data_IF_658008167290
#
_entry.id   IF_658008167290
#
_cell.length_a   1.000
_cell.length_b   1.000
_cell.length_c   1.000
_cell.angle_alpha   90.00
_cell.angle_beta   90.00
_cell.angle_gamma   90.00
#
_symmetry.space_group_name_H-M   'P 1'
#
loop_
_entity.id
_entity.type
_entity.pdbx_description
1 polymer ?
#
# COMPACT_ATOMS: atom_id res chain seq x y z
N UNK A 1 -0.61 58.92 27.76
CA UNK A 1 -0.05 59.87 26.47
C UNK A 1 1.40 59.45 26.02
N UNK A 2 1.65 59.52 25.60
CA UNK A 2 2.94 59.47 24.14
C UNK A 2 3.25 61.14 24.28
N UNK A 3 4.52 61.12 24.68
CA UNK A 3 5.49 62.55 24.30
C UNK A 3 6.03 62.61 23.06
N UNK A 4 6.39 63.62 21.89
CA UNK A 4 6.58 63.69 21.15
C UNK A 4 7.68 64.56 21.38
N UNK A 5 8.54 64.71 20.38
CA UNK A 5 9.96 65.39 20.43
C UNK A 5 9.53 66.81 20.87
N UNK A 6 8.55 67.37 20.58
CA UNK A 6 7.62 68.72 21.45
C UNK A 6 7.40 69.13 22.40
N UNK A 7 7.04 67.65 23.20
CA UNK A 7 6.79 67.96 24.41
C UNK A 7 6.94 68.75 26.06
N UNK A 8 6.28 69.85 25.92
CA UNK A 8 7.26 70.73 27.18
C UNK A 8 6.88 70.29 28.27
N UNK A 9 7.77 69.82 28.99
CA UNK A 9 7.63 68.89 30.31
C UNK A 9 8.10 70.25 31.54
N UNK A 10 6.61 70.28 32.24
CA UNK A 10 6.59 71.37 33.03
C UNK A 10 6.34 70.88 34.39
N UNK A 11 6.64 69.61 34.81
CA UNK A 11 6.72 69.06 35.74
C UNK A 11 7.80 67.85 36.24
N UNK A 12 8.19 67.06 36.95
CA UNK A 12 8.85 65.96 36.93
C UNK A 12 7.93 64.76 36.45
N UNK A 13 8.78 64.03 35.23
CA UNK A 13 8.04 63.34 34.47
C UNK A 13 8.54 62.19 34.22
N UNK A 14 8.50 60.79 35.00
CA UNK A 14 8.99 59.83 34.63
C UNK A 14 8.98 58.98 32.97
N UNK A 15 9.60 58.84 32.16
CA UNK A 15 9.22 58.05 30.88
C UNK A 15 9.66 56.98 31.27
N UNK A 16 9.05 56.16 30.67
CA UNK A 16 9.04 54.53 30.43
C UNK A 16 9.19 54.52 29.13
N UNK A 17 10.31 54.21 28.60
CA UNK A 17 10.53 53.51 27.44
C UNK A 17 9.74 52.12 27.29
N UNK A 18 9.11 52.29 25.95
CA UNK A 18 8.67 51.07 26.13
C UNK A 18 9.40 50.13 24.66
N UNK A 19 9.90 49.58 24.68
CA UNK A 19 10.90 48.45 24.07
C UNK A 19 9.88 47.79 23.58
N UNK A 20 9.38 47.60 22.47
CA UNK A 20 8.69 46.24 21.28
C UNK A 20 9.96 45.64 20.75
N UNK A 21 10.34 44.04 20.91
CA UNK A 21 11.47 43.60 20.40
C UNK A 21 11.11 43.57 18.37
N UNK A 22 11.92 44.18 17.56
CA UNK A 22 11.32 43.92 16.50
C UNK A 22 10.37 42.75 15.81
N UNK A 23 9.73 42.76 15.78
CA UNK A 23 8.40 42.27 14.54
C UNK A 23 9.46 40.63 13.76
N UNK A 24 9.19 39.81 14.55
CA UNK A 24 9.91 38.65 13.60
C UNK A 24 8.61 37.91 12.99
N UNK A 25 9.14 37.77 11.41
CA UNK A 25 7.80 38.04 10.57
C UNK A 25 7.53 36.24 10.93
N UNK A 26 5.93 35.86 10.77
CA UNK A 26 5.85 34.61 11.25
C UNK A 26 6.54 33.34 10.12
N UNK A 27 7.30 32.79 10.08
CA UNK A 27 7.58 31.84 9.42
C UNK A 27 7.31 30.23 9.69
N UNK A 28 7.46 29.30 8.73
CA UNK A 28 6.06 28.11 8.92
C UNK A 28 6.97 26.89 8.03
N UNK A 29 7.52 26.39 8.37
CA UNK A 29 8.47 25.27 7.82
C UNK A 29 7.24 23.91 7.61
N UNK A 30 7.25 22.80 6.69
CA UNK A 30 6.72 22.07 5.95
C UNK A 30 7.39 20.69 5.88
N UNK A 31 6.73 19.60 6.70
CA UNK A 31 7.29 18.22 6.98
C UNK A 31 6.32 17.03 6.87
N UNK A 32 7.00 15.81 6.19
CA UNK A 32 5.83 14.47 5.99
C UNK A 32 6.13 13.72 6.61
N UNK A 33 5.44 13.09 7.41
CA UNK A 33 6.13 11.31 7.82
C UNK A 33 6.39 10.32 6.67
N UNK A 34 6.32 10.59 5.62
CA UNK A 34 6.25 9.29 4.67
C UNK A 34 7.84 9.87 3.87
N UNK A 35 8.88 10.54 4.39
CA UNK A 35 10.18 10.77 3.84
C UNK A 35 11.14 10.19 4.58
N UNK A 36 12.30 9.84 3.49
CA UNK A 36 13.36 9.30 4.28
C UNK A 36 14.49 10.11 4.86
N UNK A 37 15.37 9.42 5.51
CA UNK A 37 16.42 10.02 6.09
C UNK A 37 17.34 11.49 4.86
N UNK A 38 16.94 10.78 3.68
CA UNK A 38 17.66 12.06 2.55
C UNK A 38 16.54 12.96 2.10
N UNK A 39 15.35 12.86 3.14
CA UNK A 39 14.16 13.97 2.79
C UNK A 39 13.40 13.75 1.53
N UNK A 40 13.55 12.29 0.75
CA UNK A 40 13.01 11.60 -0.63
C UNK A 40 11.46 11.58 0.12
N UNK A 41 10.56 11.34 -0.95
CA UNK A 41 8.99 10.96 -0.47
C UNK A 41 9.21 9.53 -0.73
N UNK A 42 8.74 8.80 0.13
CA UNK A 42 8.62 6.93 -0.04
C UNK A 42 7.20 6.70 -0.07
N UNK A 43 7.07 5.51 -0.80
CA UNK A 43 5.34 5.27 -0.85
C UNK A 43 5.33 4.66 0.51
N UNK A 44 3.67 4.59 0.81
CA UNK A 44 2.79 4.46 1.71
C UNK A 44 1.25 4.12 1.91
N UNK A 45 0.55 2.88 2.09
CA UNK A 45 -0.20 2.22 2.59
C UNK A 45 -1.03 2.96 3.31
N UNK A 46 -0.40 4.11 4.68
CA UNK A 46 -0.69 4.29 5.43
C UNK A 46 -1.31 6.19 5.30
N UNK A 47 -2.11 6.96 5.79
CA UNK A 47 -1.99 8.03 6.22
C UNK A 47 -0.56 8.99 5.85
N UNK A 48 -0.46 9.84 5.39
CA UNK A 48 0.42 10.91 5.89
C UNK A 48 0.54 11.80 6.70
N UNK A 49 0.98 12.26 7.61
CA UNK A 49 1.30 13.01 8.92
C UNK A 49 1.60 14.44 7.88
N UNK A 50 1.07 15.19 7.68
CA UNK A 50 1.60 16.83 7.90
C UNK A 50 2.22 17.60 8.90
N UNK A 51 2.92 17.91 9.26
CA UNK A 51 3.45 18.62 10.17
C UNK A 51 3.83 19.95 9.71
N UNK A 52 3.26 21.08 10.28
CA UNK A 52 3.24 22.65 10.25
C UNK A 52 4.59 23.06 11.47
N UNK A 53 5.61 23.81 11.01
CA UNK A 53 6.59 24.40 12.35
C UNK A 53 6.64 25.68 12.21
N UNK A 54 6.02 26.40 13.06
CA UNK A 54 6.13 27.63 13.21
C UNK A 54 7.12 27.60 14.30
N UNK A 55 7.88 29.48 13.54
CA UNK A 55 9.08 30.00 14.68
C UNK A 55 8.18 30.65 15.92
N UNK A 56 7.16 30.89 15.92
CA UNK A 56 6.22 31.34 17.44
C UNK A 56 4.98 30.43 17.61
N UNK A 57 4.43 31.09 18.44
CA UNK A 57 3.04 30.68 18.60
C UNK A 57 2.19 30.83 17.60
N UNK A 58 1.39 30.02 17.72
CA UNK A 58 0.21 30.19 16.22
C UNK A 58 -1.50 29.67 16.85
N UNK A 59 -2.16 29.95 15.97
CA UNK A 59 -3.37 30.09 16.41
C UNK A 59 -4.13 28.51 16.09
N UNK A 60 -4.96 27.69 16.70
CA UNK A 60 -5.45 26.36 16.28
C UNK A 60 -6.41 27.10 15.32
N UNK A 61 -6.16 25.66 14.25
CA UNK A 61 -6.83 25.77 12.81
C UNK A 61 -7.72 25.04 13.01
N UNK A 62 -9.24 24.72 12.25
CA UNK A 62 -9.73 23.58 12.11
C UNK A 62 -9.62 22.56 11.02
N UNK A 63 -9.52 21.53 12.09
CA UNK A 63 -9.35 20.63 11.00
C UNK A 63 -7.82 19.89 11.16
N UNK A 64 -7.00 20.65 11.94
CA UNK A 64 -5.49 20.26 12.54
C UNK A 64 -5.39 20.10 14.07
N UNK A 65 -4.14 19.56 14.38
CA UNK A 65 -3.99 18.96 15.48
C UNK A 65 -2.73 20.14 16.11
N UNK A 66 -2.92 21.39 17.13
CA UNK A 66 -1.93 21.78 17.34
C UNK A 66 -1.64 21.42 19.31
N UNK A 67 -0.09 21.71 19.57
CA UNK A 67 0.72 20.46 20.31
C UNK A 67 0.63 22.16 21.62
N UNK A 68 1.18 21.45 22.47
CA UNK A 68 1.00 22.47 24.17
C UNK A 68 1.58 23.76 23.95
N UNK A 69 3.25 23.65 22.80
CA UNK A 69 3.83 24.81 22.96
C UNK A 69 3.23 26.02 21.54
N UNK A 70 1.82 25.58 20.98
CA UNK A 70 1.26 25.77 20.01
C UNK A 70 2.87 26.50 18.99
N UNK A 71 3.05 25.88 18.66
CA UNK A 71 4.35 26.33 17.63
C UNK A 71 4.19 24.87 16.53
N UNK A 72 3.52 23.66 16.65
CA UNK A 72 3.51 22.76 15.90
C UNK A 72 2.24 22.32 15.85
N UNK A 73 1.09 22.73 14.10
CA UNK A 73 0.57 22.09 13.80
C UNK A 73 0.70 20.64 13.28
N UNK A 74 -0.40 19.39 13.35
CA UNK A 74 -0.58 18.11 12.71
C UNK A 74 -1.85 17.98 11.74
N UNK A 75 -1.83 17.31 10.71
CA UNK A 75 -3.24 16.89 9.67
C UNK A 75 -2.56 15.76 9.01
N UNK A 76 -3.22 14.46 9.24
CA UNK A 76 -3.48 13.62 8.47
C UNK A 76 -3.91 13.68 7.03
N UNK A 77 -3.87 12.81 6.52
CA UNK A 77 -3.85 13.09 5.01
C UNK A 77 -4.24 11.44 4.40
N UNK A 78 -5.42 11.45 3.83
CA UNK A 78 -5.85 9.99 3.03
C UNK A 78 -5.41 10.03 1.58
N UNK A 79 -5.15 11.41 1.01
CA UNK A 79 -4.83 11.04 -0.44
C UNK A 79 -3.70 11.83 -0.73
N UNK A 80 -3.00 11.48 -1.98
CA UNK A 80 -2.37 12.29 -2.35
C UNK A 80 -2.87 13.67 -3.10
N UNK A 81 -2.38 14.90 -2.72
CA UNK A 81 -2.86 15.97 -3.77
C UNK A 81 -2.24 17.40 -2.94
N UNK A 82 -2.83 18.42 -3.58
CA UNK A 82 -1.66 20.33 -3.28
C UNK A 82 -2.45 20.68 -2.15
N UNK A 83 -2.93 21.25 -1.25
CA UNK A 83 -3.48 21.91 -0.22
C UNK A 83 -2.85 23.37 0.04
N UNK A 84 -3.54 23.71 0.62
CA UNK A 84 -3.33 25.46 1.18
C UNK A 84 -3.94 25.26 2.31
N UNK A 85 -3.37 26.25 3.34
CA UNK A 85 -3.82 26.76 4.77
C UNK A 85 -2.91 27.60 5.07
N UNK A 86 -3.96 28.67 5.79
CA UNK A 86 -3.45 30.03 6.36
C UNK A 86 -2.89 29.82 7.91
N UNK A 87 -1.77 30.13 8.21
CA UNK A 87 -1.47 29.91 9.66
C UNK A 87 -1.52 31.23 10.14
N UNK A 88 -1.71 31.26 11.30
CA UNK A 88 -1.73 32.68 12.28
C UNK A 88 -0.93 32.57 13.69
N UNK A 89 -0.64 33.90 13.79
CA UNK A 89 0.74 34.11 14.87
C UNK A 89 -0.58 34.62 16.00
N UNK A 90 -0.04 34.84 16.82
CA UNK A 90 -0.99 35.16 18.25
C UNK A 90 -0.85 36.64 18.39
N UNK A 91 -0.07 37.19 17.60
CA UNK A 91 -0.18 38.54 17.43
C UNK A 91 -1.13 38.96 16.35
N UNK A 92 -1.22 38.12 15.26
CA UNK A 92 -2.15 38.30 14.10
C UNK A 92 -1.62 38.53 12.85
N UNK A 93 -0.30 37.85 12.55
CA UNK A 93 0.40 37.77 11.44
C UNK A 93 -0.01 36.46 10.35
N UNK A 94 0.19 36.68 9.14
CA UNK A 94 -0.75 35.61 8.45
C UNK A 94 0.09 34.99 7.70
N UNK A 95 0.18 33.51 7.49
CA UNK A 95 1.40 33.18 6.88
C UNK A 95 0.31 32.08 5.53
N UNK A 96 -0.16 32.31 4.38
CA UNK A 96 -0.17 31.21 3.49
C UNK A 96 0.88 30.24 3.19
N UNK A 97 0.08 28.57 3.35
CA UNK A 97 1.45 27.75 3.31
C UNK A 97 0.63 26.83 2.38
N UNK A 98 1.20 26.65 1.26
CA UNK A 98 0.82 25.85 -0.12
C UNK A 98 1.88 24.56 0.47
N UNK A 99 1.36 23.36 0.28
CA UNK A 99 2.26 21.91 0.59
C UNK A 99 1.23 20.61 -0.08
N UNK A 100 2.29 19.98 -0.83
CA UNK A 100 2.02 18.93 -1.87
C UNK A 100 2.08 17.32 -0.96
N UNK A 101 1.23 16.60 -0.35
CA UNK A 101 0.77 15.41 -0.26
C UNK A 101 1.22 14.44 -1.46
N UNK A 102 1.95 13.22 -1.13
CA UNK A 102 2.58 12.52 -2.60
C UNK A 102 2.64 11.19 -1.94
N UNK A 103 2.99 10.29 -2.51
CA UNK A 103 3.46 8.74 -1.60
C UNK A 103 2.33 7.76 -1.17
N UNK A 104 1.13 8.21 -1.06
CA UNK A 104 -0.20 7.42 -0.72
C UNK A 104 -0.94 6.82 -1.74
N UNK A 105 -0.36 5.55 -1.97
CA UNK A 105 -1.23 4.31 -2.32
C UNK A 105 -1.79 3.35 -1.43
N UNK A 106 -2.99 3.40 -1.53
CA UNK A 106 -3.74 2.24 -0.91
C UNK A 106 -4.28 0.50 -1.85
N UNK A 107 -4.24 1.16 -3.06
CA UNK A 107 -4.52 -0.59 -4.28
C UNK A 107 -3.37 -1.31 -4.17
N UNK A 108 -4.05 -2.80 -3.88
CA UNK A 108 -2.92 -3.90 -3.77
C UNK A 108 -2.79 -4.15 -5.18
N UNK A 109 -1.60 -4.79 -5.57
CA UNK A 109 -1.25 -5.04 -7.22
C UNK A 109 -2.10 -6.14 -7.36
N UNK A 110 -1.95 -6.28 -8.71
CA UNK A 110 -2.96 -7.31 -9.45
C UNK A 110 -1.87 -8.43 -9.73
N UNK A 111 -2.11 -9.76 -9.66
CA UNK A 111 -1.59 -11.15 -10.04
C UNK A 111 -2.74 -11.64 -10.82
N UNK A 112 -2.15 -12.25 -12.30
CA UNK A 112 -2.89 -13.40 -13.37
C UNK A 112 -2.27 -14.32 -13.48
N UNK A 113 -2.61 -15.29 -13.56
CA UNK A 113 -2.26 -16.48 -13.82
C UNK A 113 -2.59 -17.01 -15.09
N UNK A 114 -1.96 -16.88 -16.41
CA UNK A 114 -2.31 -17.45 -17.59
C UNK A 114 -1.64 -18.96 -18.14
N UNK A 115 -2.82 -19.50 -18.53
CA UNK A 115 -2.61 -21.42 -18.39
C UNK A 115 -3.69 -22.18 -19.24
N UNK A 116 -3.90 -23.13 -18.91
CA UNK A 116 -5.23 -24.09 -19.22
C UNK A 116 -5.70 -24.66 -17.90
N UNK A 117 -6.74 -24.43 -17.22
CA UNK A 117 -7.79 -24.64 -16.30
C UNK A 117 -8.77 -24.02 -15.65
N UNK A 118 -8.95 -23.96 -14.50
CA UNK A 118 -10.48 -23.16 -14.33
C UNK A 118 -10.43 -22.16 -13.31
N UNK A 119 -9.58 -21.71 -13.66
CA UNK A 119 -8.82 -20.28 -12.78
C UNK A 119 -8.15 -20.59 -11.02
N UNK A 120 -8.69 -21.54 -10.19
CA UNK A 120 -7.69 -21.97 -9.41
C UNK A 120 -6.78 -23.29 -9.44
N UNK A 121 -7.17 -24.37 -10.47
CA UNK A 121 -5.96 -25.18 -10.58
C UNK A 121 -5.61 -25.12 -12.04
N UNK A 122 -4.61 -25.25 -12.47
CA UNK A 122 -3.84 -25.93 -13.63
C UNK A 122 -3.56 -26.74 -13.88
N UNK A 123 -3.19 -27.56 -15.25
CA UNK A 123 -2.97 -28.33 -15.69
C UNK A 123 -1.73 -27.63 -16.55
N UNK A 124 -1.93 -26.33 -17.19
CA UNK A 124 -0.61 -26.14 -17.56
C UNK A 124 -0.26 -24.73 -17.43
N UNK A 125 0.87 -23.60 -16.56
CA UNK A 125 0.85 -22.18 -16.45
C UNK A 125 1.55 -22.09 -17.60
N UNK A 126 1.49 -20.92 -18.32
CA UNK A 126 1.98 -20.17 -19.48
C UNK A 126 2.42 -19.34 -18.68
N UNK A 127 2.00 -18.53 -18.00
CA UNK A 127 2.92 -17.08 -17.47
C UNK A 127 2.37 -16.95 -16.40
N UNK A 128 2.70 -15.70 -15.77
CA UNK A 128 2.18 -15.26 -14.26
C UNK A 128 2.72 -13.48 -14.95
N UNK A 129 1.79 -12.88 -14.41
CA UNK A 129 1.60 -11.36 -14.96
C UNK A 129 1.30 -10.72 -13.74
N UNK A 130 1.99 -9.43 -13.52
CA UNK A 130 1.78 -8.48 -12.08
C UNK A 130 1.78 -7.38 -12.73
N UNK A 131 1.08 -6.79 -12.37
CA UNK A 131 0.87 -5.24 -12.15
C UNK A 131 0.65 -4.35 -11.11
N UNK A 132 1.10 -3.15 -10.93
CA UNK A 132 0.70 -2.21 -10.48
C UNK A 132 1.07 -0.65 -10.56
N UNK A 133 0.31 0.28 -10.76
CA UNK A 133 0.59 1.35 -11.16
C UNK A 133 1.86 2.56 -10.52
N UNK A 134 1.64 2.24 -9.11
CA UNK A 134 3.07 2.75 -8.78
C UNK A 134 4.42 2.11 -8.41
N UNK A 135 4.32 0.75 -8.66
CA UNK A 135 5.07 -0.21 -9.12
C UNK A 135 5.11 -1.37 -7.69
N UNK A 136 5.77 -2.31 -8.39
CA UNK A 136 5.88 -4.00 -7.83
C UNK A 136 7.44 -3.68 -6.71
N UNK A 137 7.26 -4.39 -6.01
CA UNK A 137 8.61 -4.66 -4.71
C UNK A 137 9.24 -5.81 -4.81
N UNK A 138 7.98 -6.89 -4.95
CA UNK A 138 8.49 -8.05 -5.28
C UNK A 138 7.33 -9.28 -5.77
N UNK A 139 7.71 -10.09 -6.46
CA UNK A 139 6.44 -11.33 -5.97
C UNK A 139 7.43 -12.44 -5.14
N UNK A 140 6.50 -13.33 -4.84
CA UNK A 140 6.70 -14.66 -3.94
C UNK A 140 6.15 -15.70 -4.14
N UNK A 141 6.71 -16.77 -4.35
CA UNK A 141 5.50 -18.06 -4.68
C UNK A 141 6.17 -19.26 -3.78
N UNK A 142 5.46 -19.20 -3.30
CA UNK A 142 6.26 -20.43 -1.65
C UNK A 142 7.38 -19.59 -0.93
N UNK A 143 8.06 -19.93 -0.98
CA UNK A 143 9.23 -19.42 -0.61
C UNK A 143 10.36 -18.87 -1.22
N UNK A 144 10.04 -18.91 -2.89
CA UNK A 144 11.25 -18.04 -3.37
C UNK A 144 10.61 -16.79 -3.91
N UNK A 145 11.58 -15.56 -3.40
CA UNK A 145 10.98 -14.20 -3.37
C UNK A 145 11.71 -13.62 -4.82
N UNK A 146 11.39 -12.68 -5.55
CA UNK A 146 11.63 -12.11 -6.85
C UNK A 146 11.92 -10.62 -6.91
N UNK A 147 12.70 -10.12 -6.57
CA UNK A 147 12.38 -8.45 -6.62
C UNK A 147 12.13 -8.37 -7.94
N UNK A 148 11.58 -6.90 -7.77
CA UNK A 148 10.78 -6.54 -9.12
C UNK A 148 11.52 -5.22 -9.55
N UNK A 149 11.30 -3.94 -8.72
CA UNK A 149 11.34 -2.66 -9.02
C UNK A 149 10.65 -2.14 -10.46
N UNK A 150 9.40 -2.55 -10.91
CA UNK A 150 9.41 -2.64 -11.85
C UNK A 150 7.15 -2.29 -11.91
N UNK A 151 6.81 -1.26 -12.75
CA UNK A 151 5.06 -1.25 -12.64
C UNK A 151 4.43 -2.66 -13.21
N UNK A 152 5.31 -3.31 -13.90
CA UNK A 152 4.31 -4.83 -15.01
C UNK A 152 5.72 -5.51 -14.98
N UNK A 153 5.82 -6.79 -14.70
CA UNK A 153 6.11 -7.93 -15.20
C UNK A 153 5.07 -8.99 -15.68
N UNK A 154 6.09 -9.68 -16.69
CA UNK A 154 5.28 -11.13 -17.31
C UNK A 154 6.36 -12.00 -16.85
N UNK A 155 5.92 -13.32 -16.82
CA UNK A 155 6.84 -14.52 -16.73
C UNK A 155 6.66 -15.74 -17.16
N UNK A 156 7.26 -16.23 -18.08
CA UNK A 156 7.24 -17.42 -18.73
C UNK A 156 7.85 -18.68 -18.18
N UNK A 157 8.81 -18.55 -17.76
CA UNK A 157 9.79 -19.55 -16.66
C UNK A 157 9.02 -19.26 -15.35
N UNK A 158 8.03 -20.48 -14.83
CA UNK A 158 7.52 -20.93 -14.06
C UNK A 158 7.83 -21.04 -12.56
N UNK A 159 8.75 -22.29 -13.57
CA UNK A 159 10.36 -23.07 -12.56
C UNK A 159 10.88 -21.99 -11.66
N UNK A 160 11.57 -21.28 -12.56
CA UNK A 160 12.20 -20.35 -11.59
C UNK A 160 11.56 -19.24 -10.99
N UNK A 161 10.58 -19.08 -10.67
CA UNK A 161 9.34 -18.20 -9.94
C UNK A 161 9.21 -19.56 -8.79
N UNK A 162 9.44 -20.55 -8.73
CA UNK A 162 9.53 -21.33 -7.35
C UNK A 162 7.82 -22.39 -7.69
N UNK A 163 7.05 -22.42 -8.93
CA UNK A 163 5.64 -22.96 -9.10
C UNK A 163 6.19 -24.32 -9.11
N UNK A 164 5.54 -25.23 -8.06
CA UNK A 164 5.57 -26.95 -7.97
C UNK A 164 4.52 -27.49 -8.05
N UNK A 165 4.38 -28.35 -8.48
CA UNK A 165 3.21 -29.63 -8.44
C UNK A 165 2.53 -29.18 -6.79
N UNK A 166 1.30 -29.66 -7.08
CA UNK A 166 0.00 -29.15 -6.11
C UNK A 166 0.02 -27.84 -6.07
N UNK A 167 -0.41 -27.48 -4.29
CA UNK A 167 -1.14 -26.00 -4.12
C UNK A 167 0.19 -25.41 -3.64
N UNK A 168 0.35 -23.92 -4.16
CA UNK A 168 1.23 -22.61 -4.42
C UNK A 168 0.35 -21.87 -3.93
N UNK A 169 0.94 -20.86 -3.30
CA UNK A 169 0.76 -19.73 -3.01
C UNK A 169 1.63 -18.55 -3.33
N UNK A 170 0.61 -17.50 -4.14
CA UNK A 170 1.54 -16.39 -4.31
C UNK A 170 1.02 -15.02 -3.86
N UNK A 171 2.14 -14.54 -3.16
CA UNK A 171 2.40 -13.02 -2.83
C UNK A 171 2.88 -11.82 -3.75
N UNK A 172 2.31 -10.79 -3.82
CA UNK A 172 2.76 -9.81 -4.92
C UNK A 172 2.92 -8.33 -3.25
N UNK A 173 3.79 -7.97 -3.86
CA UNK A 173 3.86 -6.95 -2.62
C UNK A 173 4.31 -5.56 -3.99
N UNK A 174 3.15 -4.27 -3.21
CA UNK A 174 3.94 -3.14 -4.07
C UNK A 174 5.14 -2.72 -3.26
N UNK A 175 5.19 -0.70 -3.85
CA UNK A 175 6.58 -0.56 -3.31
C UNK A 175 5.41 0.37 -1.94
N UNK A 176 4.28 0.57 -1.75
CA UNK A 176 3.67 1.22 -0.61
C UNK A 176 3.29 0.00 0.32
N UNK A 177 3.71 -1.22 0.39
CA UNK A 177 3.52 -2.43 1.09
C UNK A 177 1.72 -3.10 1.19
N UNK A 178 1.39 -2.68 0.27
CA UNK A 178 -0.36 -3.44 -0.19
C UNK A 178 0.34 -4.88 -0.47
N UNK A 179 -0.61 -5.63 -0.29
CA UNK A 179 -0.50 -7.18 -0.76
C UNK A 179 -1.58 -7.79 -1.45
N UNK A 180 -1.31 -8.37 -2.34
CA UNK A 180 -2.36 -9.48 -3.43
C UNK A 180 -1.57 -10.52 -2.68
N UNK A 181 -2.69 -12.17 -2.14
CA UNK A 181 -2.29 -12.94 -2.25
C UNK A 181 -3.01 -14.07 -2.67
N UNK A 182 -2.70 -15.07 -3.54
CA UNK A 182 -3.91 -15.68 -4.19
C UNK A 182 -2.76 -17.32 -3.73
N UNK A 183 -3.99 -18.64 -3.40
CA UNK A 183 -3.87 -19.88 -3.75
C UNK A 183 -4.15 -20.77 -5.14
N UNK A 184 -3.33 -21.28 -6.03
CA UNK A 184 -3.39 -22.29 -6.48
C UNK A 184 -2.81 -23.85 -6.83
N UNK A 185 -3.40 -24.56 -7.60
CA UNK A 185 -3.01 -25.90 -7.83
C UNK A 185 -2.24 -25.78 -8.86
N UNK A 186 -1.75 -26.35 -9.35
CA UNK A 186 -0.46 -26.93 -10.16
C UNK A 186 -0.57 -28.31 -10.53
N UNK A 187 -1.11 -29.08 -11.54
CA UNK A 187 -1.06 -30.56 -11.81
C UNK A 187 -0.89 -30.78 -12.98
N UNK A 188 0.10 -31.04 -13.28
CA UNK A 188 0.52 -31.85 -15.10
C UNK A 188 0.53 -33.21 -15.64
N UNK A 189 0.32 -33.93 -13.88
CA UNK A 189 0.42 -35.66 -14.18
C UNK A 189 -0.98 -35.77 -14.61
N UNK A 190 -0.44 -36.61 -15.60
CA UNK A 190 -2.15 -37.46 -16.32
C UNK A 190 -2.26 -38.59 -15.05
N UNK A 191 -4.33 -38.45 -14.79
CA UNK A 191 -4.13 -39.77 -14.31
C UNK A 191 -3.97 -41.36 -14.57
N UNK A 192 -3.52 -41.78 -13.92
CA UNK A 192 -3.34 -43.41 -13.96
C UNK A 192 -4.60 -44.47 -13.95
N UNK A 193 -5.11 -45.13 -15.13
CA UNK A 193 -5.68 -45.97 -14.64
C UNK A 193 -5.59 -47.52 -14.74
N UNK A 194 -6.34 -48.47 -13.93
CA UNK A 194 -5.84 -50.07 -13.45
C UNK A 194 -7.54 -50.34 -13.73
N UNK A 195 -7.23 -51.58 -14.53
CA UNK A 195 -8.92 -52.01 -14.75
C UNK A 195 -9.06 -52.97 -14.02
N UNK A 196 -9.86 -53.40 -13.15
CA UNK A 196 -10.30 -54.93 -12.13
C UNK A 196 -11.40 -55.30 -12.89
N UNK A 197 -11.03 -57.02 -13.37
CA UNK A 197 -12.10 -57.16 -13.64
C UNK A 197 -12.71 -58.78 -13.32
N UNK A 198 -13.38 -58.72 -12.47
CA UNK A 198 -13.98 -60.06 -11.59
C UNK A 198 -13.71 -61.28 -12.95
N UNK A 199 -12.80 -62.32 -12.66
CA UNK A 199 -12.57 -63.49 -13.30
C UNK A 199 -13.70 -64.78 -12.89
N UNK A 200 -14.87 -64.44 -13.10
CA UNK A 200 -16.11 -65.72 -12.60
C UNK A 200 -16.16 -65.84 -13.99
N UNK A 201 -15.80 -67.02 -14.35
CA UNK A 201 -16.09 -67.11 -15.79
C UNK A 201 -17.46 -68.14 -16.30
N UNK A 202 -18.17 -68.01 -14.64
CA UNK A 202 -19.73 -68.77 -15.36
C UNK A 202 -20.80 -67.27 -14.92
N UNK A 203 -20.40 -66.26 -14.87
CA UNK A 203 -21.66 -65.24 -14.67
C UNK A 203 -22.17 -64.53 -15.73
N UNK A 204 -23.26 -64.65 -16.18
CA UNK A 204 -23.95 -63.96 -17.28
C UNK A 204 -23.88 -62.08 -17.80
N UNK A 205 -23.22 -61.72 -16.49
CA UNK A 205 -22.81 -60.43 -16.28
C UNK A 205 -21.69 -60.15 -15.59
N UNK A 206 -20.21 -59.22 -15.95
CA UNK A 206 -19.06 -59.26 -15.16
C UNK A 206 -19.24 -57.88 -14.79
N UNK A 207 -18.96 -57.48 -13.32
CA UNK A 207 -18.23 -56.08 -13.08
C UNK A 207 -17.47 -55.85 -13.20
N UNK A 208 -16.85 -54.56 -14.17
CA UNK A 208 -15.39 -53.98 -14.36
C UNK A 208 -15.57 -52.66 -13.24
N UNK A 209 -14.76 -52.85 -12.50
CA UNK A 209 -14.40 -51.82 -11.70
C UNK A 209 -13.02 -50.80 -12.47
N UNK A 210 -12.95 -50.04 -12.43
CA UNK A 210 -11.95 -48.60 -13.02
C UNK A 210 -11.20 -48.56 -11.90
N UNK A 211 -9.94 -47.97 -11.10
CA UNK A 211 -8.83 -47.37 -10.26
C UNK A 211 -8.44 -46.57 -11.01
N UNK A 212 -8.28 -45.29 -10.14
CA UNK A 212 -7.78 -44.18 -10.95
C UNK A 212 -6.74 -43.70 -10.19
N UNK A 213 -5.76 -43.01 -10.12
CA UNK A 213 -4.45 -42.14 -9.26
C UNK A 213 -5.63 -40.84 -8.67
N UNK A 214 -6.34 -40.62 -9.21
CA UNK A 214 -7.30 -39.22 -9.21
C UNK A 214 -8.54 -39.24 -9.28
N UNK A 215 -9.26 -38.48 -8.93
CA UNK A 215 -10.97 -38.08 -9.03
C UNK A 215 -11.00 -37.43 -10.56
N UNK A 216 -11.88 -38.30 -10.71
CA UNK A 216 -12.26 -38.22 -12.64
C UNK A 216 -13.73 -38.13 -12.34
N UNK A 217 -14.20 -37.47 -13.89
CA UNK A 217 -15.68 -36.75 -13.70
C UNK A 217 -15.93 -38.11 -14.87
N UNK A 218 -17.11 -38.72 -14.54
CA UNK A 218 -17.36 -40.15 -15.34
C UNK A 218 -18.31 -40.23 -16.40
N UNK A 219 -18.46 -40.88 -17.07
CA UNK A 219 -19.46 -40.64 -18.22
C UNK A 219 -20.71 -40.16 -18.11
N UNK A 220 -21.99 -39.61 -18.33
CA UNK A 220 -22.85 -39.23 -18.29
C UNK A 220 -24.13 -40.93 -18.04
N UNK A 221 -23.59 -42.16 -18.58
CA UNK A 221 -24.03 -43.26 -18.21
C UNK A 221 -23.48 -44.18 -18.27
N UNK A 222 -24.02 -45.47 -17.24
CA UNK A 222 -23.66 -46.43 -17.36
C UNK A 222 -22.17 -46.64 -16.01
N UNK A 223 -22.33 -45.74 -15.56
CA UNK A 223 -20.92 -45.87 -14.60
C UNK A 223 -21.06 -45.37 -13.23
N UNK A 224 -20.98 -46.01 -12.15
CA UNK A 224 -21.25 -45.49 -10.80
C UNK A 224 -20.06 -45.37 -9.91
N UNK A 225 -20.06 -44.06 -9.27
CA UNK A 225 -18.93 -43.96 -8.07
C UNK A 225 -19.46 -45.35 -6.99
N UNK A 226 -18.24 -45.70 -5.91
CA UNK A 226 -18.55 -47.15 -4.93
C UNK A 226 -17.35 -46.38 -4.03
#
# INVERSE_FOLDING_TARGET
TSADANTVVTEDMTLYAQWSDPAVDLDVTVSYSNVNEAGEVTWTNQDVTVTLTANEPVQSIEGWTLDETQTVLTKAHDKNGTYHVTVRSADGQEKEVEYTVSGIDKKAPNIKIGGTGNGENYREIKSIAIHDPEGISYLMINETKTEINDKYKYFTDIKALGVVEGTNTAVVVDNAGNETKITFGYDKTAPTFKWIVDNNTQAQSKEVRLETSEEIQLPDEGWSLK
#
